data_IF_328532631855
#
_entry.id   IF_328532631855
#
_cell.length_a   1.000
_cell.length_b   1.000
_cell.length_c   1.000
_cell.angle_alpha   90.00
_cell.angle_beta   90.00
_cell.angle_gamma   90.00
#
_symmetry.space_group_name_H-M   'P 1'
#
loop_
_entity.id
_entity.type
_entity.pdbx_description
1 polymer ?
#
# COMPACT_ATOMS: atom_id res chain seq x y z
N UNK A 1 -2.85 5.56 -13.12
CA UNK A 1 -3.15 4.51 -11.78
C UNK A 1 -4.51 3.95 -11.89
N UNK A 2 -5.81 4.79 -11.13
CA UNK A 2 -7.09 4.46 -11.05
C UNK A 2 -7.57 3.17 -12.38
N UNK A 3 -7.17 4.13 -13.66
CA UNK A 3 -7.93 3.09 -14.94
C UNK A 3 -7.63 2.27 -14.90
N UNK A 4 -6.62 1.74 -15.21
CA UNK A 4 -5.41 0.66 -16.15
C UNK A 4 -5.22 -0.42 -14.64
N UNK A 5 -5.27 -0.21 -13.19
CA UNK A 5 -4.96 -1.05 -12.08
C UNK A 5 -5.83 -2.21 -12.47
N UNK A 6 -7.01 -2.20 -12.25
CA UNK A 6 -8.19 -2.67 -12.45
C UNK A 6 -7.92 -3.76 -13.55
N UNK A 7 -7.34 -3.79 -14.45
CA UNK A 7 -7.12 -4.31 -15.77
C UNK A 7 -5.78 -5.36 -15.30
N UNK A 8 -5.14 -4.43 -15.06
CA UNK A 8 -3.66 -5.34 -14.49
C UNK A 8 -4.07 -6.26 -13.32
N UNK A 9 -4.80 -6.05 -12.50
CA UNK A 9 -5.57 -6.75 -11.41
C UNK A 9 -6.38 -8.46 -11.50
N UNK A 10 -6.84 -7.91 -13.12
CA UNK A 10 -7.53 -9.22 -13.66
C UNK A 10 -7.00 -10.27 -14.14
N UNK A 11 -5.71 -9.74 -14.74
CA UNK A 11 -4.81 -10.72 -15.40
C UNK A 11 -3.31 -11.27 -14.75
N UNK A 12 -4.20 -11.08 -13.06
CA UNK A 12 -2.92 -11.60 -12.00
C UNK A 12 -2.95 -13.35 -12.13
N UNK A 13 -2.04 -14.27 -11.24
CA UNK A 13 -2.03 -15.45 -11.61
C UNK A 13 -2.47 -15.27 -10.10
N UNK A 14 -4.04 -16.36 -9.90
CA UNK A 14 -4.26 -16.53 -8.56
C UNK A 14 -3.53 -17.57 -7.78
N UNK A 15 -3.30 -18.63 -7.72
CA UNK A 15 -2.08 -19.30 -7.27
C UNK A 15 -0.86 -18.37 -7.02
N UNK A 16 -0.85 -17.34 -6.92
CA UNK A 16 0.57 -16.82 -6.54
C UNK A 16 0.03 -15.69 -5.53
N UNK A 17 1.11 -14.96 -4.78
CA UNK A 17 0.72 -13.65 -4.41
C UNK A 17 1.32 -12.44 -4.93
N UNK A 18 0.25 -12.03 -5.27
CA UNK A 18 0.64 -10.47 -5.99
C UNK A 18 1.04 -9.31 -5.28
N UNK A 19 2.12 -8.85 -5.07
CA UNK A 19 2.49 -7.73 -4.45
C UNK A 19 2.52 -6.11 -5.33
N UNK A 20 1.58 -5.58 -4.20
CA UNK A 20 1.79 -4.40 -5.09
C UNK A 20 2.44 -3.20 -4.15
N UNK A 21 4.15 -2.74 -4.88
CA UNK A 21 4.19 -2.11 -3.91
C UNK A 21 4.55 -0.59 -4.44
N UNK A 22 4.19 0.31 -3.94
CA UNK A 22 3.84 1.30 -4.58
C UNK A 22 4.63 2.62 -2.96
N UNK A 23 5.78 3.32 -3.10
CA UNK A 23 6.49 4.13 -2.10
C UNK A 23 6.75 5.55 -3.19
N UNK A 24 6.60 6.44 -1.91
CA UNK A 24 6.64 8.09 -2.17
C UNK A 24 5.26 8.42 -3.62
N UNK A 25 5.26 7.40 -4.35
CA UNK A 25 4.47 8.39 -5.84
C UNK A 25 3.43 8.22 -5.48
N UNK A 26 2.29 7.69 -4.16
CA UNK A 26 0.98 8.05 -3.39
C UNK A 26 0.81 9.47 -2.80
N UNK A 27 1.77 10.19 -2.09
CA UNK A 27 1.79 11.20 -1.81
C UNK A 27 1.28 12.17 -2.58
N UNK A 28 2.01 12.49 -4.05
CA UNK A 28 1.44 13.04 -5.14
C UNK A 28 -0.02 12.80 -6.02
N UNK A 29 -0.59 11.97 -5.19
CA UNK A 29 -2.21 12.18 -5.97
C UNK A 29 -3.12 12.38 -4.91
N UNK A 30 -4.06 12.89 -5.30
CA UNK A 30 -5.47 13.59 -4.32
C UNK A 30 -6.18 12.44 -3.01
N UNK A 31 -6.77 12.70 -2.26
CA UNK A 31 -7.27 11.87 -1.41
C UNK A 31 -8.03 10.67 -1.89
N UNK A 32 -9.46 11.37 -2.69
CA UNK A 32 -9.97 10.88 -3.04
C UNK A 32 -9.23 9.52 -4.32
N UNK A 33 -8.53 10.07 -5.15
CA UNK A 33 -7.82 9.15 -5.49
C UNK A 33 -7.04 8.15 -5.02
N UNK A 34 -6.44 8.63 -4.31
CA UNK A 34 -6.02 7.67 -3.53
C UNK A 34 -6.53 6.33 -2.70
N UNK A 35 -7.98 7.00 -2.19
CA UNK A 35 -9.09 5.53 -1.78
C UNK A 35 -9.11 4.82 -2.83
N UNK A 36 -9.54 5.74 -3.78
CA UNK A 36 -9.74 4.48 -4.74
C UNK A 36 -8.94 3.31 -5.29
N UNK A 37 -7.56 4.00 -5.27
CA UNK A 37 -6.48 2.82 -5.56
C UNK A 37 -6.63 1.64 -4.04
N UNK A 38 -7.06 1.54 -3.29
CA UNK A 38 -7.30 1.35 -2.28
C UNK A 38 -8.22 0.20 -2.02
N UNK A 39 -9.55 0.45 -2.51
CA UNK A 39 -10.46 0.21 -2.60
C UNK A 39 -10.84 -0.60 -3.91
N UNK A 40 -9.70 -0.73 -5.12
CA UNK A 40 -9.56 -1.41 -6.09
C UNK A 40 -8.83 -2.54 -5.96
N UNK A 41 -7.79 -2.26 -4.70
CA UNK A 41 -6.53 -3.52 -4.55
C UNK A 41 -7.39 -4.38 -3.60
N UNK A 42 -8.21 -3.52 -2.84
CA UNK A 42 -8.94 -4.84 -1.28
C UNK A 42 -10.65 -5.82 -2.27
N UNK A 43 -10.69 -4.73 -3.47
CA UNK A 43 -11.78 -5.50 -4.20
C UNK A 43 -11.40 -7.11 -4.62
N UNK A 44 -9.89 -6.54 -5.49
CA UNK A 44 -8.98 -7.73 -6.21
C UNK A 44 -8.71 -8.91 -5.46
N UNK A 45 -8.70 -8.33 -4.07
CA UNK A 45 -7.87 -9.08 -2.91
C UNK A 45 -9.24 -10.20 -3.10
N UNK A 46 -10.51 -10.27 -3.11
CA UNK A 46 -11.76 -11.21 -3.09
C UNK A 46 -10.97 -12.39 -3.65
N UNK A 47 -10.69 -12.17 -5.12
CA UNK A 47 -10.60 -12.77 -6.09
C UNK A 47 -9.14 -13.80 -6.08
N UNK A 48 -8.19 -13.27 -4.68
CA UNK A 48 -7.36 -14.46 -4.40
C UNK A 48 -6.47 -13.12 -3.63
N UNK A 49 -5.25 -13.77 -3.15
CA UNK A 49 -4.16 -13.16 -1.78
C UNK A 49 -3.88 -11.71 -2.45
N UNK A 50 -4.03 -10.69 -1.98
CA UNK A 50 -2.63 -9.41 -2.20
C UNK A 50 -2.50 -8.41 -1.27
N UNK A 51 -1.41 -8.71 -1.29
CA UNK A 51 -0.45 -7.87 -0.77
C UNK A 51 0.23 -6.52 -1.37
N UNK A 52 -0.04 -5.59 -0.16
CA UNK A 52 0.48 -4.17 -0.40
C UNK A 52 1.58 -3.68 0.64
N UNK A 53 2.60 -2.81 0.20
CA UNK A 53 3.17 -2.25 0.54
C UNK A 53 3.40 -0.80 0.09
N UNK A 54 3.07 0.27 0.70
CA UNK A 54 3.35 1.78 0.63
C UNK A 54 3.91 2.45 1.63
N UNK A 55 4.13 4.11 1.50
CA UNK A 55 4.38 4.76 2.56
C UNK A 55 2.72 5.57 2.51
N UNK A 56 2.58 5.71 3.35
CA UNK A 56 1.51 6.81 3.51
C UNK A 56 0.87 7.96 3.33
N UNK A 57 0.10 8.48 2.75
CA UNK A 57 0.00 9.91 2.37
C UNK A 57 0.40 10.80 3.48
N UNK A 58 0.81 12.10 3.22
CA UNK A 58 1.21 13.16 4.22
C UNK A 58 0.21 13.24 4.79
N UNK A 59 -1.17 13.49 4.69
CA UNK A 59 -2.57 13.94 5.48
C UNK A 59 -3.04 12.76 6.56
N UNK A 60 -2.57 11.58 6.28
CA UNK A 60 -2.62 10.17 6.62
C UNK A 60 -1.45 9.84 7.86
N UNK A 61 -0.17 10.59 7.95
CA UNK A 61 1.09 10.09 8.44
C UNK A 61 0.60 10.07 10.11
N UNK A 62 0.56 8.55 10.37
CA UNK A 62 1.43 8.83 12.14
C UNK A 62 2.19 9.83 12.41
N UNK A 63 1.95 10.35 12.87
CA UNK A 63 2.78 11.86 13.79
C UNK A 63 3.75 11.16 14.63
N UNK A 64 4.05 9.78 15.08
CA UNK A 64 4.45 9.26 15.99
C UNK A 64 6.21 8.98 15.39
N UNK A 65 7.29 10.33 15.50
CA UNK A 65 8.37 9.83 15.31
C UNK A 65 9.21 10.43 14.04
N UNK A 66 10.19 10.11 13.89
CA UNK A 66 10.97 10.59 12.62
C UNK A 66 11.09 9.51 11.12
N UNK A 67 10.74 10.18 9.82
CA UNK A 67 10.67 9.32 8.90
C UNK A 67 9.71 9.52 8.32
N UNK A 68 9.37 8.65 7.13
CA UNK A 68 8.01 7.92 6.68
C UNK A 68 7.40 6.45 7.01
N UNK A 69 5.93 6.73 7.85
CA UNK A 69 5.49 5.50 8.06
C UNK A 69 5.64 4.51 6.92
N UNK A 70 5.66 3.38 6.87
CA UNK A 70 5.64 2.32 5.66
C UNK A 70 4.64 1.23 6.45
N UNK A 71 3.40 1.28 5.52
CA UNK A 71 2.12 0.25 5.76
C UNK A 71 2.09 -0.86 5.19
N UNK A 72 1.55 -1.61 5.51
CA UNK A 72 1.28 -3.27 4.64
C UNK A 72 -0.09 -3.86 5.43
N UNK A 73 -0.51 -4.35 4.05
CA UNK A 73 -1.65 -4.93 4.14
C UNK A 73 -1.82 -6.56 3.52
N UNK A 74 -2.53 -7.18 3.84
CA UNK A 74 -2.23 -8.60 2.95
C UNK A 74 -3.69 -9.15 3.24
N UNK A 75 -4.46 -8.70 2.15
CA UNK A 75 -5.79 -8.58 2.11
C UNK A 75 -6.03 -10.04 1.50
N UNK A 76 -7.50 -10.55 1.87
CA UNK A 76 -8.08 -10.23 2.50
C UNK A 76 -7.85 -10.41 4.21
N UNK A 77 -6.89 -11.20 4.42
CA UNK A 77 -7.10 -11.65 5.96
C UNK A 77 -6.30 -10.36 7.08
N UNK A 78 -5.46 -9.95 6.25
CA UNK A 78 -5.06 -8.58 7.90
C UNK A 78 -5.39 -7.55 6.81
N UNK A 79 -5.62 -6.42 7.54
CA UNK A 79 -5.92 -4.99 7.00
C UNK A 79 -4.57 -4.13 7.05
N UNK A 80 -4.33 -3.39 6.10
CA UNK A 80 -3.80 -2.32 6.39
C UNK A 80 -2.92 -2.22 8.11
N UNK A 81 -1.94 -1.57 8.20
CA UNK A 81 -1.43 -1.14 9.36
C UNK A 81 0.33 -0.78 9.04
N UNK A 82 0.69 0.18 10.06
CA UNK A 82 2.17 0.62 9.85
C UNK A 82 2.76 -0.24 10.71
N UNK A 83 4.04 -0.78 10.25
CA UNK A 83 4.70 -2.12 10.41
C UNK A 83 6.66 -1.06 10.64
N UNK A 84 6.52 -0.23 10.24
CA UNK A 84 8.11 0.64 10.45
C UNK A 84 8.10 2.03 10.20
N UNK A 85 8.97 2.49 10.31
CA UNK A 85 9.50 3.91 9.66
C UNK A 85 10.55 3.82 8.41
N UNK A 86 10.42 4.49 7.64
CA UNK A 86 12.13 4.90 7.14
C UNK A 86 12.43 6.34 6.59
N UNK A 87 13.39 6.03 6.38
CA UNK A 87 13.99 7.44 5.95
C UNK A 87 13.64 7.77 4.18
N UNK A 88 13.81 9.06 4.36
CA UNK A 88 13.30 9.56 2.65
C UNK A 88 13.66 8.69 1.53
N UNK A 89 14.85 8.14 1.49
CA UNK A 89 15.30 7.17 0.51
C UNK A 89 15.52 6.23 1.14
N UNK A 90 15.31 5.56 1.75
CA UNK A 90 15.37 3.91 2.85
C UNK A 90 16.60 3.99 3.09
N UNK A 91 17.30 4.92 3.97
CA UNK A 91 18.62 5.12 4.31
C UNK A 91 18.62 4.28 5.72
N UNK A 92 17.20 4.02 6.15
CA UNK A 92 17.44 3.37 7.49
C UNK A 92 15.82 3.04 7.64
N UNK A 93 15.73 1.62 7.90
CA UNK A 93 14.35 1.57 8.62
C UNK A 93 14.41 0.88 10.41
N UNK A 94 13.18 1.55 10.79
CA UNK A 94 13.02 1.16 11.79
C UNK A 94 11.26 0.44 12.24
N UNK A 95 11.84 -0.79 12.70
CA UNK A 95 10.76 -2.28 12.09
C UNK A 95 10.13 -2.29 13.92
N UNK A 96 8.42 -2.18 13.82
CA UNK A 96 7.75 -2.01 14.95
C UNK A 96 7.16 -3.49 14.92
N UNK A 97 7.30 -4.59 15.98
CA UNK A 97 7.41 -5.78 16.31
C UNK A 97 5.95 -5.95 16.43
#
# INVERSE_FOLDING_TARGET
YVELLPELLAERDRDALTIVFQTASTQYIEAERYQRVRDALRAAAEDGPLGWVSTQRFDEEDERGAGYPLEVALWPRHDARVVARMGYHGEWLDYFG
#
